data_IF_079214621882
#
_entry.id   IF_079214621882
#
_cell.length_a   1.000
_cell.length_b   1.000
_cell.length_c   1.000
_cell.angle_alpha   90.00
_cell.angle_beta   90.00
_cell.angle_gamma   90.00
#
_symmetry.space_group_name_H-M   'P 1'
#
loop_
_entity.id
_entity.type
_entity.pdbx_description
1 polymer ?
#
# COMPACT_ATOMS: atom_id res chain seq x y z
N UNK A 1 26.72 -6.14 1.18
CA UNK A 1 26.42 -6.48 -0.10
C UNK A 1 26.16 -8.42 -0.11
N UNK A 2 24.87 -9.09 -0.09
CA UNK A 2 24.88 -10.20 -0.03
C UNK A 2 23.78 -10.75 -1.09
N UNK A 3 24.35 -12.00 -1.81
CA UNK A 3 23.26 -12.14 -3.06
C UNK A 3 21.92 -12.42 -2.58
N UNK A 4 20.53 -12.47 -2.72
CA UNK A 4 19.26 -12.92 -2.67
C UNK A 4 18.46 -13.11 -3.51
N UNK A 5 17.42 -13.28 -3.11
CA UNK A 5 16.48 -14.08 -4.01
C UNK A 5 15.46 -13.22 -4.42
N UNK A 6 15.48 -13.10 -6.34
CA UNK A 6 13.59 -12.56 -6.73
C UNK A 6 12.70 -13.37 -6.38
N UNK A 7 11.70 -13.19 -6.03
CA UNK A 7 10.49 -14.55 -5.90
C UNK A 7 9.32 -13.97 -6.57
N UNK A 8 8.37 -14.85 -7.02
CA UNK A 8 7.17 -14.33 -7.05
C UNK A 8 6.03 -14.73 -5.85
N UNK A 9 4.77 -14.48 -5.84
CA UNK A 9 3.70 -14.31 -5.22
C UNK A 9 3.91 -15.67 -4.23
N UNK A 10 4.23 -16.46 -4.87
CA UNK A 10 3.78 -18.13 -4.92
C UNK A 10 5.69 -18.95 -4.23
N UNK A 11 6.40 -17.90 -4.04
CA UNK A 11 7.55 -18.03 -3.48
C UNK A 11 8.44 -18.94 -4.75
N UNK A 12 8.46 -18.88 -5.99
CA UNK A 12 8.59 -19.15 -7.07
C UNK A 12 9.83 -18.27 -6.67
N UNK A 13 11.43 -19.08 -7.15
CA UNK A 13 12.84 -18.14 -7.96
C UNK A 13 12.50 -17.73 -9.35
N UNK A 14 12.37 -16.12 -9.58
CA UNK A 14 12.70 -16.05 -10.85
C UNK A 14 13.88 -15.17 -11.40
N UNK A 15 14.48 -15.45 -10.21
CA UNK A 15 16.06 -14.72 -10.50
C UNK A 15 17.08 -13.91 -9.16
N UNK A 16 18.15 -13.35 -8.84
CA UNK A 16 18.81 -13.20 -7.44
C UNK A 16 18.67 -11.51 -7.65
N UNK A 17 19.53 -10.93 -6.99
CA UNK A 17 19.96 -9.43 -6.66
C UNK A 17 21.25 -9.28 -5.79
N UNK A 18 21.91 -8.38 -6.31
CA UNK A 18 23.32 -8.17 -5.16
C UNK A 18 22.81 -7.31 -3.67
N UNK A 19 21.36 -6.97 -3.58
CA UNK A 19 21.17 -6.41 -2.36
C UNK A 19 19.95 -6.21 -2.32
N UNK A 20 18.95 -6.34 -1.47
CA UNK A 20 17.45 -6.26 -1.06
C UNK A 20 17.42 -4.25 -0.88
N UNK A 21 18.55 -3.85 -0.43
CA UNK A 21 18.54 -2.23 -0.08
C UNK A 21 18.16 -1.58 -1.67
N UNK A 22 18.49 -2.03 -2.63
CA UNK A 22 18.79 -1.55 -3.67
C UNK A 22 17.17 -0.94 -4.86
N UNK A 23 16.02 -1.78 -3.89
CA UNK A 23 15.24 -2.14 -4.35
C UNK A 23 14.18 -1.53 -3.56
N UNK A 24 12.65 -0.64 -4.35
CA UNK A 24 11.79 0.50 -3.83
C UNK A 24 10.87 -0.85 -4.09
N UNK A 25 9.44 -0.52 -2.71
CA UNK A 25 8.15 -1.02 -3.50
C UNK A 25 7.74 -0.20 -4.84
N UNK A 26 6.90 -1.00 -5.72
CA UNK A 26 6.26 -0.01 -7.05
C UNK A 26 7.42 -0.51 -7.91
N UNK A 27 8.77 -0.63 -7.80
CA UNK A 27 9.42 -0.76 -8.34
C UNK A 27 9.09 -1.55 -10.10
N UNK A 28 8.99 -1.35 -11.07
CA UNK A 28 9.61 -1.79 -12.68
C UNK A 28 10.46 -2.21 -12.97
N UNK A 29 11.58 -0.97 -13.58
CA UNK A 29 12.81 -1.35 -13.97
C UNK A 29 13.78 -2.14 -12.99
N UNK A 30 14.82 -2.41 -13.58
CA UNK A 30 16.61 -2.45 -12.85
C UNK A 30 16.16 -4.02 -12.32
N UNK A 31 14.80 -4.37 -12.48
CA UNK A 31 14.46 -6.09 -11.60
C UNK A 31 15.96 -6.80 -12.43
N UNK A 32 16.44 -6.81 -13.24
CA UNK A 32 17.38 -7.94 -14.56
C UNK A 32 16.75 -9.68 -14.44
N UNK A 33 14.85 -9.61 -14.49
CA UNK A 33 14.40 -11.13 -14.41
C UNK A 33 14.13 -11.52 -15.97
N UNK A 34 15.38 -12.61 -15.90
CA UNK A 34 15.17 -12.99 -16.91
C UNK A 34 14.54 -13.79 -17.56
N UNK A 35 13.20 -14.19 -16.89
CA UNK A 35 12.07 -14.67 -17.11
C UNK A 35 10.99 -13.80 -17.50
N UNK A 36 10.18 -13.61 -18.37
CA UNK A 36 9.17 -12.86 -18.59
C UNK A 36 8.35 -13.66 -17.71
N UNK A 37 6.82 -12.77 -17.53
CA UNK A 37 5.73 -13.02 -16.89
C UNK A 37 5.17 -13.96 -17.60
N UNK A 38 3.93 -15.23 -17.39
CA UNK A 38 3.63 -16.11 -17.97
C UNK A 38 2.50 -15.31 -19.07
N UNK A 39 1.96 -14.14 -18.75
CA UNK A 39 1.09 -13.39 -19.03
C UNK A 39 1.82 -12.23 -19.87
N UNK A 40 3.14 -12.17 -19.99
CA UNK A 40 3.84 -11.26 -20.48
C UNK A 40 3.53 -9.85 -19.96
N UNK A 41 2.94 -9.31 -19.15
CA UNK A 41 3.19 -8.56 -18.27
C UNK A 41 4.32 -8.04 -17.47
N UNK A 42 4.51 -6.24 -17.32
CA UNK A 42 5.80 -6.10 -16.26
C UNK A 42 5.16 -6.70 -15.03
N UNK A 43 6.86 -6.81 -14.27
CA UNK A 43 6.28 -7.22 -12.75
C UNK A 43 7.06 -6.06 -11.90
N UNK A 44 6.24 -5.75 -10.61
CA UNK A 44 6.64 -4.85 -9.60
C UNK A 44 7.36 -5.52 -8.47
N UNK A 45 8.24 -4.49 -7.89
CA UNK A 45 8.33 -5.04 -6.57
C UNK A 45 6.99 -4.62 -5.62
N UNK A 46 6.81 -6.05 -4.45
CA UNK A 46 5.56 -5.74 -3.90
C UNK A 46 6.14 -5.66 -2.99
N UNK A 47 6.82 -6.48 -2.24
CA UNK A 47 7.73 -7.00 -1.01
C UNK A 47 9.22 -6.81 -1.20
N UNK A 48 9.74 -5.96 0.69
CA UNK A 48 11.04 -6.10 0.32
C UNK A 48 11.35 -7.07 1.87
N UNK A 49 12.20 -8.01 1.78
CA UNK A 49 12.59 -8.44 3.50
C UNK A 49 14.14 -8.10 3.61
N UNK A 50 14.47 -7.79 4.35
CA UNK A 50 15.92 -7.68 4.41
C UNK A 50 16.50 -8.65 5.22
N UNK A 51 15.69 -9.62 6.43
CA UNK A 51 15.67 -10.42 7.36
C UNK A 51 15.99 -11.87 5.81
N UNK A 52 14.97 -12.01 5.41
CA UNK A 52 14.73 -13.30 4.28
C UNK A 52 15.93 -13.32 3.18
N UNK A 53 16.98 -12.06 2.80
CA UNK A 53 17.27 -10.81 1.73
C UNK A 53 16.74 -11.60 0.50
N UNK A 54 15.31 -11.48 0.36
CA UNK A 54 14.37 -11.52 -0.62
C UNK A 54 13.29 -10.58 -1.14
N UNK A 55 13.19 -10.19 -2.34
CA UNK A 55 12.60 -9.32 -3.21
C UNK A 55 11.18 -10.19 -3.65
N UNK A 56 10.38 -9.87 -3.69
CA UNK A 56 9.30 -9.79 -4.26
C UNK A 56 8.78 -9.62 -4.79
N UNK A 57 8.38 -10.05 -6.37
CA UNK A 57 7.76 -9.15 -7.60
C UNK A 57 6.42 -9.89 -8.06
N UNK A 58 5.34 -9.11 -8.72
CA UNK A 58 4.48 -9.55 -8.91
C UNK A 58 3.74 -8.73 -9.93
N UNK A 59 2.10 -8.64 -9.91
CA UNK A 59 1.05 -7.89 -10.99
C UNK A 59 1.26 -6.51 -10.65
N UNK A 60 0.80 -5.46 -11.32
CA UNK A 60 0.55 -3.93 -10.49
C UNK A 60 -0.48 -4.33 -9.91
N UNK A 61 -1.54 -5.02 -9.98
CA UNK A 61 -2.54 -4.94 -9.19
C UNK A 61 -2.20 -5.72 -7.70
N UNK A 62 -1.26 -6.27 -7.39
CA UNK A 62 -0.53 -6.37 -6.08
C UNK A 62 -0.50 -5.57 -5.38
N UNK A 63 -0.10 -4.55 -6.04
CA UNK A 63 0.29 -3.00 -4.81
C UNK A 63 -0.88 -2.44 -4.68
N UNK A 64 -2.10 -3.19 -4.47
CA UNK A 64 -3.05 -2.03 -5.00
C UNK A 64 -3.51 -2.24 -2.79
N UNK A 65 -4.27 -1.20 -2.30
CA UNK A 65 -4.40 -1.34 -0.60
C UNK A 65 -6.30 -1.40 -1.01
N UNK A 66 -6.66 -2.26 0.40
CA UNK A 66 -7.83 -2.80 0.77
C UNK A 66 -8.12 -1.64 1.77
N UNK A 67 -6.78 -1.79 2.37
CA UNK A 67 -6.87 -1.12 4.06
C UNK A 67 -5.42 -0.11 4.36
N UNK A 68 -6.26 0.83 5.59
CA UNK A 68 -4.79 1.32 5.94
C UNK A 68 -5.24 1.62 7.45
N UNK A 69 -4.29 1.65 8.22
CA UNK A 69 -4.02 2.08 10.00
C UNK A 69 -3.78 3.47 9.85
N UNK A 70 -3.94 4.66 10.60
CA UNK A 70 -3.69 5.94 10.21
C UNK A 70 -3.40 6.34 11.95
N UNK A 71 -2.19 6.85 12.26
CA UNK A 71 -1.95 7.32 13.75
C UNK A 71 -1.84 8.87 13.85
N UNK A 72 -1.67 9.64 14.87
CA UNK A 72 -1.53 10.92 15.74
C UNK A 72 -2.81 11.85 14.40
N UNK A 73 -3.94 11.03 14.86
CA UNK A 73 -5.52 12.25 14.29
C UNK A 73 -5.51 12.95 14.88
N UNK A 74 -5.57 14.33 13.79
CA UNK A 74 -6.07 15.60 13.87
C UNK A 74 -6.86 16.15 13.96
N UNK A 75 -8.19 16.22 14.14
CA UNK A 75 -9.82 16.79 14.30
C UNK A 75 -9.70 18.30 14.20
N UNK A 76 -10.58 18.53 12.73
CA UNK A 76 -11.38 19.98 13.17
C UNK A 76 -12.39 19.98 13.07
N UNK A 77 -12.22 19.72 14.82
CA UNK A 77 -14.10 19.84 15.89
C UNK A 77 -13.62 18.46 16.69
N UNK A 78 -14.84 18.08 16.56
CA UNK A 78 -15.27 16.67 16.80
C UNK A 78 -14.87 15.57 16.58
N UNK A 79 -13.99 14.36 17.45
CA UNK A 79 -13.53 12.94 16.49
C UNK A 79 -14.83 12.22 16.15
N UNK A 80 -14.81 11.62 15.03
CA UNK A 80 -15.68 10.22 14.65
C UNK A 80 -15.60 9.39 15.94
N UNK A 81 -17.30 9.21 16.46
CA UNK A 81 -17.75 8.77 17.31
C UNK A 81 -17.87 7.10 17.25
N UNK A 82 -18.26 6.80 15.63
CA UNK A 82 -18.30 5.01 14.88
C UNK A 82 -17.62 4.95 14.02
N UNK A 83 -18.27 3.65 13.08
CA UNK A 83 -17.97 3.92 11.92
C UNK A 83 -18.59 4.76 10.79
N UNK A 84 -18.44 5.27 9.66
CA UNK A 84 -18.87 6.00 8.81
C UNK A 84 -18.39 6.23 7.79
N UNK A 85 -18.95 6.48 6.88
CA UNK A 85 -18.70 7.26 4.88
C UNK A 85 -17.82 8.24 5.19
N UNK A 86 -16.91 8.43 4.30
CA UNK A 86 -16.50 9.31 4.06
C UNK A 86 -15.43 9.28 2.60
N UNK A 87 -15.74 10.68 2.13
CA UNK A 87 -13.87 10.53 1.16
C UNK A 87 -12.58 11.19 1.72
N UNK A 88 -11.78 10.77 1.30
CA UNK A 88 -10.44 10.44 1.49
C UNK A 88 -9.17 10.68 0.38
N UNK A 89 -8.38 12.08 0.74
CA UNK A 89 -7.41 12.80 0.01
C UNK A 89 -6.22 11.84 0.62
N UNK A 90 -5.25 10.49 0.07
CA UNK A 90 -4.25 9.98 -0.14
C UNK A 90 -3.07 10.92 -0.40
N UNK A 91 -3.18 11.53 -0.91
CA UNK A 91 -1.92 12.53 -1.76
C UNK A 91 -2.21 13.70 -1.88
N UNK A 92 -0.93 14.47 -1.95
CA UNK A 92 -1.33 16.05 -2.04
C UNK A 92 -2.39 16.64 -3.34
N UNK A 93 -2.05 16.06 -4.40
CA UNK A 93 -2.14 16.19 -5.66
C UNK A 93 -3.08 15.18 -6.07
N UNK A 94 -3.44 14.54 -5.45
CA UNK A 94 -4.63 12.98 -5.51
C UNK A 94 -5.44 13.59 -5.39
N UNK A 95 -6.93 13.07 -6.11
CA UNK A 95 -8.49 13.29 -5.76
C UNK A 95 -8.71 12.87 -4.29
N UNK A 96 -9.95 12.37 -4.27
CA UNK A 96 -10.73 12.01 -3.60
C UNK A 96 -11.12 10.75 -3.46
N UNK A 97 -10.53 9.83 -2.29
CA UNK A 97 -11.57 8.55 -2.89
C UNK A 97 -12.81 8.38 -1.51
N UNK A 98 -13.52 7.37 -2.06
CA UNK A 98 -14.76 7.01 -1.32
C UNK A 98 -14.14 5.74 0.31
N UNK A 99 -14.24 6.37 1.00
CA UNK A 99 -13.65 5.20 2.30
C UNK A 99 -14.57 4.85 3.51
N UNK A 100 -14.55 3.64 3.64
CA UNK A 100 -15.20 3.58 5.10
C UNK A 100 -13.80 4.04 6.31
N UNK A 101 -14.30 4.50 7.56
CA UNK A 101 -13.77 5.03 7.84
C UNK A 101 -13.85 5.29 9.75
N UNK A 102 -13.30 4.46 10.75
CA UNK A 102 -13.62 4.32 12.09
C UNK A 102 -12.36 4.87 13.24
N UNK A 103 -12.91 5.32 14.28
CA UNK A 103 -11.39 5.52 14.91
C UNK A 103 -11.52 4.69 16.65
N UNK A 104 -10.55 3.96 16.01
CA UNK A 104 -10.55 2.47 17.02
C UNK A 104 -9.34 3.00 18.12
N UNK A 105 -9.52 3.17 19.15
CA UNK A 105 -8.41 3.34 20.36
C UNK A 105 -7.37 4.04 19.88
N UNK A 106 -8.13 5.13 19.61
CA UNK A 106 -7.37 6.14 18.97
C UNK A 106 -5.98 6.18 17.66
N UNK A 107 -6.31 5.29 16.90
CA UNK A 107 -6.00 4.40 15.81
C UNK A 107 -7.16 4.97 14.68
N UNK A 108 -7.13 5.46 13.78
CA UNK A 108 -8.00 5.61 12.89
C UNK A 108 -7.65 4.32 11.64
N UNK A 109 -8.68 3.91 11.63
CA UNK A 109 -9.05 2.75 10.87
C UNK A 109 -9.73 2.82 9.59
N UNK A 110 -9.24 2.70 8.06
CA UNK A 110 -9.91 2.96 7.12
C UNK A 110 -9.76 1.76 5.60
N UNK A 111 -11.10 1.50 5.38
CA UNK A 111 -11.26 0.51 4.48
C UNK A 111 -11.79 1.27 3.56
N UNK A 112 -11.07 0.88 2.06
CA UNK A 112 -11.59 1.70 0.84
C UNK A 112 -12.63 0.73 0.19
N UNK A 113 -13.53 1.86 -0.44
CA UNK A 113 -14.60 0.78 -1.30
C UNK A 113 -13.86 -0.18 -2.41
N UNK A 114 -13.03 0.64 -3.10
CA UNK A 114 -12.23 0.08 -4.37
C UNK A 114 -10.87 0.17 -4.07
N UNK A 115 -10.30 -0.63 -4.29
CA UNK A 115 -8.67 -1.14 -4.22
C UNK A 115 -8.05 0.16 -4.67
N UNK A 116 -7.53 1.16 -3.71
CA UNK A 116 -6.26 2.64 -4.33
C UNK A 116 -4.57 1.79 -4.40
N UNK A 117 -4.28 2.30 -5.14
CA UNK A 117 -2.75 1.90 -5.24
C UNK A 117 -2.16 3.56 -4.87
N UNK A 118 -0.80 2.61 -4.38
CA UNK A 118 0.46 3.83 -3.83
C UNK A 118 -0.08 4.54 -2.62
N UNK A 119 -0.86 3.89 -2.23
CA UNK A 119 -0.36 4.63 -0.53
C UNK A 119 0.17 3.76 0.71
N UNK A 120 1.53 4.91 0.66
CA UNK A 120 2.39 4.46 1.35
C UNK A 120 2.53 4.87 3.64
N UNK A 121 3.07 4.11 3.80
CA UNK A 121 3.11 4.43 5.40
C UNK A 121 4.10 5.62 5.36
N UNK A 122 3.86 7.00 6.06
CA UNK A 122 4.17 8.04 5.98
C UNK A 122 3.74 9.43 5.37
N UNK A 123 3.14 8.79 4.77
CA UNK A 123 1.90 9.83 3.89
C UNK A 123 0.78 10.60 4.76
N UNK A 124 -0.26 11.71 4.37
CA UNK A 124 -1.12 11.64 5.57
C UNK A 124 -2.56 11.31 4.73
N UNK A 125 -3.31 11.02 5.28
CA UNK A 125 -4.77 11.07 4.58
C UNK A 125 -5.67 11.91 5.42
N UNK A 126 -6.44 12.67 4.59
CA UNK A 126 -7.01 13.86 5.00
C UNK A 126 -8.60 13.10 4.81
N UNK A 127 -9.62 13.21 5.92
CA UNK A 127 -10.80 12.88 5.60
C UNK A 127 -11.67 13.82 5.72
N UNK A 128 -12.76 13.70 4.81
CA UNK A 128 -13.83 14.87 4.26
C UNK A 128 -14.98 14.47 4.03
N UNK A 129 -16.17 14.92 4.87
CA UNK A 129 -17.45 14.99 5.03
C UNK A 129 -18.62 15.71 4.18
N UNK A 130 -18.67 15.39 2.85
CA UNK A 130 -18.62 16.45 1.34
C UNK A 130 -17.42 17.42 1.30
N UNK A 131 -17.94 18.62 1.48
CA UNK A 131 -16.48 19.84 1.69
C UNK A 131 -15.85 20.34 2.87
N UNK A 132 -16.35 19.71 3.78
CA UNK A 132 -16.01 19.59 5.12
C UNK A 132 -14.96 18.83 5.63
N UNK A 133 -13.79 19.19 6.23
CA UNK A 133 -12.35 18.22 6.14
C UNK A 133 -12.47 18.45 8.06
N UNK A 134 -12.60 16.76 8.27
CA UNK A 134 -13.24 16.33 9.47
C UNK A 134 -11.69 16.36 10.42
N UNK A 135 -10.89 15.86 9.67
CA UNK A 135 -9.88 15.54 10.66
C UNK A 135 -8.34 15.12 9.12
N UNK A 136 -7.35 14.76 9.75
CA UNK A 136 -6.12 14.01 9.15
C UNK A 136 -5.17 13.17 10.03
N UNK A 137 -4.82 12.07 9.34
CA UNK A 137 -3.59 11.19 10.17
C UNK A 137 -2.44 11.02 9.35
N UNK A 138 -1.30 10.68 10.11
CA UNK A 138 -0.49 10.03 9.44
C UNK A 138 -0.79 8.51 8.76
N UNK A 139 -0.49 7.87 8.06
CA UNK A 139 -0.79 6.57 7.50
C UNK A 139 0.87 5.74 8.22
N UNK A 140 0.08 4.85 9.38
CA UNK A 140 1.17 3.73 9.83
C UNK A 140 1.39 2.43 8.97
N UNK A 141 0.41 1.98 8.44
CA UNK A 141 0.46 0.39 7.29
C UNK A 141 -0.70 0.62 6.74
N UNK A 142 -0.64 -0.04 5.72
CA UNK A 142 -1.50 -0.70 4.76
C UNK A 142 -1.36 -2.27 4.57
N UNK A 143 -3.03 -3.08 4.22
CA UNK A 143 -2.87 -4.09 3.79
C UNK A 143 -3.84 -3.47 2.20
N UNK A 144 -2.44 -4.57 2.21
CA UNK A 144 -2.51 -4.91 -0.12
C UNK A 144 -3.74 -6.08 -0.04
N UNK A 145 -4.63 -5.38 -1.26
CA UNK A 145 -5.53 -6.10 -2.01
C UNK A 145 -4.87 -7.44 -1.85
N UNK A 146 -5.77 -8.34 -1.22
CA UNK A 146 -5.23 -10.25 -1.71
C UNK A 146 -5.73 -10.08 -3.34
N UNK A 147 -5.17 -10.53 -3.64
CA UNK A 147 -5.03 -10.77 -5.66
C UNK A 147 -5.62 -11.71 -5.52
N UNK A 148 -7.59 -11.58 -5.76
CA UNK A 148 -7.87 -12.82 -5.54
C UNK A 148 -7.77 -13.99 -6.80
N UNK A 149 -7.27 -14.96 -5.86
CA UNK A 149 -6.84 -16.70 -6.91
C UNK A 149 -7.98 -16.65 -7.68
N UNK A 150 -8.22 -15.96 -9.01
CA UNK A 150 -8.79 -16.52 -10.05
C UNK A 150 -8.03 -17.23 -10.93
#
# INVERSE_FOLDING_TARGET
>A
RAEGDIVDEAGNRLGTHEGAYGYTIGQRKGLRIGTPAPDGKPRYVLDISPVNNTVTVGPAEALDVDALRAIKPRWCGAAPTGPGTYTAQLRAHGGETEVRAELVDGTLEVTFTEPVRGVAPGQAIVLYDGTRVVGSATIASTTRATAGAA
#
